data_IF_438722111594
#
_entry.id   IF_438722111594
#
_cell.length_a   1.000
_cell.length_b   1.000
_cell.length_c   1.000
_cell.angle_alpha   90.00
_cell.angle_beta   90.00
_cell.angle_gamma   90.00
#
_symmetry.space_group_name_H-M   'P 1'
#
loop_
_entity.id
_entity.type
_entity.pdbx_description
1 polymer ?
#
# COMPACT_ATOMS: atom_id res chain seq x y z
N UNK A 1 -6.20 17.37 -1.71
CA UNK A 1 -4.74 17.33 -2.93
C UNK A 1 -3.95 16.97 -2.00
N UNK A 2 -3.52 16.14 -1.91
CA UNK A 2 -1.98 15.64 -1.05
C UNK A 2 -0.25 16.38 -2.09
N UNK A 3 -0.15 17.81 -1.24
CA UNK A 3 0.66 18.33 -2.18
C UNK A 3 2.27 17.27 -1.65
N UNK A 4 2.73 17.13 -3.07
CA UNK A 4 4.19 16.10 -2.62
C UNK A 4 5.24 17.01 -2.18
N UNK A 5 6.26 16.81 -1.21
CA UNK A 5 7.45 17.57 -0.64
C UNK A 5 8.58 17.93 -1.58
N UNK A 6 8.86 19.01 -1.89
CA UNK A 6 10.25 19.23 -2.84
C UNK A 6 11.24 18.28 -3.20
N UNK A 7 11.75 17.54 -1.86
CA UNK A 7 12.22 16.17 -2.57
C UNK A 7 11.48 15.26 -3.35
N UNK A 8 10.39 14.95 -2.86
CA UNK A 8 9.85 13.66 -4.03
C UNK A 8 9.45 14.32 -4.96
N UNK A 9 9.08 15.42 -5.18
CA UNK A 9 8.94 16.25 -6.32
C UNK A 9 9.98 16.14 -7.55
N UNK A 10 11.19 16.39 -7.12
CA UNK A 10 12.30 16.34 -7.26
C UNK A 10 13.01 14.62 -7.63
N UNK A 11 12.80 13.90 -7.20
CA UNK A 11 13.03 12.70 -7.02
C UNK A 11 12.07 11.99 -7.98
N UNK A 12 10.89 12.56 -8.34
CA UNK A 12 9.55 11.86 -9.55
C UNK A 12 10.16 12.36 -10.84
N UNK A 13 10.06 13.74 -10.49
CA UNK A 13 10.38 14.04 -11.84
C UNK A 13 11.77 13.55 -12.46
N UNK A 14 13.00 13.46 -11.85
CA UNK A 14 14.12 12.69 -12.33
C UNK A 14 13.46 11.35 -13.21
N UNK A 15 12.86 11.08 -12.40
CA UNK A 15 12.28 9.31 -12.78
C UNK A 15 11.39 9.45 -14.76
N UNK A 16 10.52 10.81 -14.25
CA UNK A 16 9.59 10.70 -15.61
C UNK A 16 10.41 11.55 -16.36
N UNK A 17 11.21 12.01 -16.38
CA UNK A 17 12.44 12.94 -17.67
C UNK A 17 13.02 12.09 -18.36
N UNK A 18 13.45 10.49 -17.36
CA UNK A 18 14.43 9.82 -17.78
C UNK A 18 13.24 8.33 -18.21
N UNK A 19 12.25 8.62 -18.15
CA UNK A 19 11.15 7.32 -18.99
C UNK A 19 11.18 7.54 -20.66
N UNK A 20 11.21 7.08 -21.11
CA UNK A 20 11.48 6.64 -22.46
C UNK A 20 9.65 6.92 -23.22
N UNK A 21 8.79 6.35 -22.61
CA UNK A 21 7.40 6.26 -22.76
C UNK A 21 7.16 7.64 -22.68
N UNK A 22 7.30 8.66 -22.03
CA UNK A 22 6.68 10.24 -21.68
C UNK A 22 7.67 10.77 -22.73
N UNK A 23 8.99 10.93 -23.24
CA UNK A 23 9.24 11.86 -23.78
C UNK A 23 8.97 12.91 -25.14
N UNK A 24 7.99 11.63 -25.39
CA UNK A 24 6.97 12.52 -26.93
C UNK A 24 5.67 13.25 -25.67
N UNK A 25 5.54 12.95 -24.79
CA UNK A 25 4.38 14.29 -23.76
C UNK A 25 5.17 14.89 -23.07
N UNK A 26 6.43 14.80 -23.11
CA UNK A 26 6.94 16.06 -21.98
C UNK A 26 7.23 16.91 -23.13
N UNK A 27 8.20 17.27 -24.78
CA UNK A 27 8.17 17.81 -25.71
C UNK A 27 6.94 18.38 -26.10
N UNK A 28 5.49 17.79 -26.00
CA UNK A 28 4.39 18.48 -26.50
C UNK A 28 3.54 19.09 -25.86
N UNK A 29 3.53 18.89 -24.12
CA UNK A 29 3.15 19.16 -23.12
C UNK A 29 1.64 18.70 -22.80
N UNK A 30 1.63 18.00 -23.47
CA UNK A 30 1.14 16.50 -23.21
C UNK A 30 0.55 15.86 -21.46
N UNK A 31 0.31 16.81 -20.53
CA UNK A 31 0.60 16.54 -19.20
C UNK A 31 -0.54 15.28 -18.75
N UNK A 32 -1.69 15.37 -19.43
CA UNK A 32 -2.08 14.16 -19.45
C UNK A 32 -2.04 13.11 -19.46
N UNK A 33 -1.01 12.54 -20.29
CA UNK A 33 -0.16 11.41 -20.57
C UNK A 33 0.48 11.08 -19.07
N UNK A 34 1.16 12.44 -18.93
CA UNK A 34 2.28 12.17 -17.77
C UNK A 34 1.45 11.81 -16.55
N UNK A 35 0.32 12.30 -15.67
CA UNK A 35 -0.44 12.40 -15.27
C UNK A 35 -0.74 10.74 -15.35
N UNK A 36 -1.62 10.36 -16.63
CA UNK A 36 -2.00 8.61 -16.23
C UNK A 36 -1.13 8.02 -16.52
N UNK A 37 0.20 7.70 -16.44
CA UNK A 37 1.40 7.21 -16.59
C UNK A 37 1.98 6.85 -14.67
N UNK A 38 1.96 8.26 -14.27
CA UNK A 38 1.51 8.34 -12.72
C UNK A 38 1.41 7.21 -11.92
N UNK A 39 -0.67 7.42 -12.41
CA UNK A 39 -1.40 6.71 -11.69
C UNK A 39 -1.61 5.75 -11.81
N UNK A 40 -0.93 4.82 -12.92
CA UNK A 40 -0.85 3.70 -13.40
C UNK A 40 0.00 2.08 -12.38
N UNK A 41 -0.56 1.41 -12.49
CA UNK A 41 -0.25 0.49 -11.81
C UNK A 41 1.12 0.25 -12.15
N UNK A 42 2.16 0.25 -11.27
CA UNK A 42 3.95 -0.35 -11.53
C UNK A 42 4.28 -1.61 -12.48
N UNK A 43 4.86 -1.44 -13.16
CA UNK A 43 5.86 -2.83 -14.01
C UNK A 43 6.71 -2.84 -14.17
N UNK A 44 7.32 -3.38 -13.53
CA UNK A 44 7.08 -4.71 -13.04
C UNK A 44 6.35 -4.49 -11.37
N UNK A 45 5.55 -5.16 -11.25
CA UNK A 45 4.57 -4.74 -10.01
C UNK A 45 5.53 -4.88 -8.46
N UNK A 46 4.99 -3.68 -7.54
CA UNK A 46 5.27 -3.55 -6.77
C UNK A 46 4.43 -3.18 -5.55
N UNK A 47 4.48 -3.99 -4.77
CA UNK A 47 3.32 -4.51 -3.54
C UNK A 47 3.48 -3.36 -2.32
N UNK A 48 2.57 -2.78 -1.85
CA UNK A 48 3.05 -1.79 -0.58
C UNK A 48 2.14 -2.22 0.51
N UNK A 49 2.40 -1.94 1.99
CA UNK A 49 1.64 -2.19 2.45
C UNK A 49 0.35 -0.65 2.77
N UNK A 50 -0.88 -1.16 3.23
CA UNK A 50 -1.63 0.03 2.96
C UNK A 50 -1.78 0.71 4.38
N UNK A 51 -2.22 1.44 4.38
CA UNK A 51 -2.05 2.14 5.85
C UNK A 51 -3.19 2.89 6.60
N UNK A 52 -4.30 2.30 5.36
CA UNK A 52 -5.62 1.85 6.17
C UNK A 52 -6.29 1.11 5.97
N UNK A 53 -6.69 -0.05 6.93
CA UNK A 53 -7.69 -0.89 6.22
C UNK A 53 -8.69 -1.00 7.34
N UNK A 54 -9.30 -1.47 6.66
CA UNK A 54 -10.65 -1.67 7.63
C UNK A 54 -11.20 -3.12 8.61
N UNK A 55 -11.77 -2.96 9.63
CA UNK A 55 -11.87 -4.50 9.90
C UNK A 55 -13.14 -4.90 9.08
N UNK A 56 -13.89 -4.51 8.32
CA UNK A 56 -15.28 -4.57 7.89
C UNK A 56 -14.21 -5.27 6.28
N UNK A 57 -13.36 -4.80 5.87
CA UNK A 57 -12.48 -5.23 4.71
C UNK A 57 -12.24 -6.70 4.70
N UNK A 58 -12.02 -6.81 5.82
CA UNK A 58 -11.13 -8.58 6.39
C UNK A 58 -12.16 -9.45 6.88
N UNK A 59 -13.11 -8.89 7.44
CA UNK A 59 -14.00 -9.88 8.05
C UNK A 59 -15.19 -10.20 7.37
N UNK A 60 -15.23 -9.69 6.06
CA UNK A 60 -16.15 -9.96 5.16
C UNK A 60 -15.81 -10.80 3.86
N UNK A 61 -14.76 -11.26 3.87
CA UNK A 61 -13.87 -12.34 2.95
C UNK A 61 -14.14 -13.73 3.65
N UNK A 62 -14.45 -14.59 2.82
CA UNK A 62 -15.24 -16.03 3.09
C UNK A 62 -13.61 -16.99 3.67
N UNK A 63 -12.64 -16.32 3.19
CA UNK A 63 -11.46 -17.25 4.22
C UNK A 63 -10.98 -16.40 5.36
N UNK A 64 -11.40 -15.37 5.66
CA UNK A 64 -11.79 -14.84 7.24
C UNK A 64 -12.77 -15.69 7.78
N UNK A 65 -11.87 -16.89 8.58
CA UNK A 65 -12.66 -18.29 9.83
C UNK A 65 -13.23 -17.39 10.94
N UNK A 66 -14.27 -17.32 11.60
CA UNK A 66 -14.75 -17.10 12.62
C UNK A 66 -14.74 -17.78 13.54
N UNK A 67 -14.79 -18.97 13.08
CA UNK A 67 -14.44 -20.03 14.52
C UNK A 67 -13.23 -20.42 14.49
N UNK A 68 -12.16 -19.76 14.44
CA UNK A 68 -10.91 -19.42 14.62
C UNK A 68 -10.72 -18.59 15.95
N UNK A 69 -11.43 -17.21 15.68
CA UNK A 69 -11.39 -16.02 16.11
C UNK A 69 -11.96 -16.87 18.10
N UNK A 70 -13.66 -17.68 17.80
CA UNK A 70 -13.61 -18.15 19.28
C UNK A 70 -12.97 -19.29 19.54
N UNK A 71 -11.72 -19.69 18.90
CA UNK A 71 -10.80 -20.86 19.89
C UNK A 71 -9.52 -19.94 20.16
N UNK A 72 -9.54 -18.96 19.71
CA UNK A 72 -8.49 -17.84 20.54
C UNK A 72 -8.04 -18.29 21.64
N UNK A 73 -6.94 -18.00 22.51
CA UNK A 73 -7.08 -17.90 23.94
C UNK A 73 -7.35 -16.25 24.38
N UNK A 74 -8.07 -15.83 25.61
CA UNK A 74 -8.61 -14.55 25.83
C UNK A 74 -7.29 -13.85 25.30
N UNK A 75 -6.17 -13.76 25.74
CA UNK A 75 -4.89 -12.78 25.10
C UNK A 75 -5.16 -12.15 23.82
N UNK A 76 -4.72 -13.55 22.95
CA UNK A 76 -5.09 -13.35 21.44
C UNK A 76 -6.11 -12.97 20.89
N UNK A 77 -7.60 -13.02 21.30
CA UNK A 77 -8.83 -12.38 21.16
C UNK A 77 -8.79 -10.92 20.92
N UNK A 78 -8.25 -10.79 22.69
CA UNK A 78 -8.23 -9.07 22.88
C UNK A 78 -7.50 -8.33 22.22
N UNK A 79 -6.17 -9.19 21.82
CA UNK A 79 -5.53 -8.22 20.63
C UNK A 79 -5.65 -7.67 19.60
N UNK A 80 -6.95 -8.55 18.95
CA UNK A 80 -7.23 -8.66 17.65
C UNK A 80 -8.30 -7.58 17.58
N UNK A 81 -9.41 -7.47 18.51
CA UNK A 81 -10.13 -6.57 19.53
C UNK A 81 -9.64 -5.44 19.89
N UNK A 82 -8.59 -4.75 20.43
CA UNK A 82 -8.25 -3.51 20.56
C UNK A 82 -7.42 -2.99 19.49
N UNK A 83 -6.61 -3.95 18.19
CA UNK A 83 -6.13 -3.38 17.26
C UNK A 83 -7.27 -2.88 16.42
N UNK A 84 -8.71 -3.16 15.97
CA UNK A 84 -9.63 -2.71 15.51
C UNK A 84 -10.17 -2.36 16.32
N UNK A 85 -10.47 -1.65 17.35
CA UNK A 85 -11.30 -0.57 18.48
C UNK A 85 -11.37 0.77 17.75
N UNK A 86 -10.57 1.14 16.67
CA UNK A 86 -11.09 2.51 16.12
C UNK A 86 -11.68 2.10 14.72
N UNK A 87 -11.79 1.09 14.01
CA UNK A 87 -12.29 0.51 13.13
C UNK A 87 -11.84 0.63 11.71
N UNK A 88 -10.19 0.82 12.03
CA UNK A 88 -9.67 0.69 11.58
C UNK A 88 -7.77 0.62 11.60
N UNK A 89 -6.84 -0.48 10.64
CA UNK A 89 -5.83 -0.34 11.56
C UNK A 89 -4.67 0.29 9.93
N UNK A 90 -3.47 0.78 10.41
CA UNK A 90 -2.44 0.74 9.56
C UNK A 90 -1.30 -0.39 9.69
N UNK A 91 -1.35 -0.76 8.42
CA UNK A 91 -0.69 -1.89 8.07
C UNK A 91 0.86 -1.44 7.95
N UNK A 92 1.37 -0.52 7.08
CA UNK A 92 2.78 0.27 6.83
C UNK A 92 3.18 0.13 8.79
N UNK A 93 2.24 0.32 9.71
CA UNK A 93 2.96 0.31 11.15
C UNK A 93 3.96 -1.37 11.70
N UNK A 94 5.16 -1.44 11.63
CA UNK A 94 5.66 -2.67 12.12
C UNK A 94 5.17 -3.27 13.82
N UNK A 95 4.58 -2.32 14.32
CA UNK A 95 3.65 -3.16 15.51
C UNK A 95 2.49 -3.48 14.71
N UNK A 96 1.69 -2.89 14.22
CA UNK A 96 -0.04 -3.38 13.84
C UNK A 96 0.49 -4.82 13.42
N UNK A 97 1.63 -5.14 12.16
CA UNK A 97 1.95 -6.21 12.01
C UNK A 97 2.31 -7.44 12.60
N UNK A 98 3.22 -6.83 13.54
CA UNK A 98 3.27 -7.74 15.12
C UNK A 98 2.28 -8.08 16.09
N UNK A 99 1.08 -7.19 16.05
CA UNK A 99 0.19 -7.65 16.81
C UNK A 99 -0.88 -8.80 15.58
N UNK A 100 -0.84 -8.83 14.47
CA UNK A 100 -1.30 -9.55 12.96
C UNK A 100 -0.70 -10.91 13.62
N UNK A 101 0.50 -11.04 13.73
CA UNK A 101 1.15 -11.72 13.49
C UNK A 101 1.07 -12.97 15.13
N UNK A 102 0.78 -12.17 16.51
CA UNK A 102 1.05 -12.14 17.75
C UNK A 102 -0.71 -13.47 17.53
N UNK A 103 -1.40 -12.00 17.13
CA UNK A 103 -2.95 -12.75 16.86
C UNK A 103 -3.19 -14.05 16.70
N UNK A 104 -2.76 -14.45 15.00
CA UNK A 104 -2.68 -15.52 14.15
C UNK A 104 -1.81 -16.08 14.29
N UNK A 105 -1.05 -17.17 15.47
CA UNK A 105 0.28 -18.16 15.58
C UNK A 105 0.33 -19.05 16.45
N UNK A 106 0.28 -20.52 15.88
CA UNK A 106 0.65 -21.56 16.13
C UNK A 106 0.26 -22.71 15.10
N UNK A 107 -1.22 -22.55 15.61
CA UNK A 107 -1.84 -23.88 14.50
C UNK A 107 -1.98 -23.22 12.67
N UNK A 108 -1.43 -24.73 11.71
CA UNK A 108 -2.04 -24.29 10.30
C UNK A 108 -3.24 -23.40 10.00
N UNK A 109 -4.21 -23.75 10.74
CA UNK A 109 -5.55 -22.72 10.57
C UNK A 109 -5.66 -21.40 10.95
N UNK A 110 -4.64 -21.41 11.69
CA UNK A 110 -4.46 -19.67 12.40
C UNK A 110 -3.30 -19.15 11.63
N UNK A 111 -2.84 -19.91 11.17
CA UNK A 111 -1.39 -19.12 10.32
C UNK A 111 -2.09 -18.71 8.06
N UNK A 112 -3.17 -19.84 7.93
CA UNK A 112 -4.50 -19.13 6.87
C UNK A 112 -4.92 -18.17 7.17
N UNK A 113 -5.39 -17.86 8.43
CA UNK A 113 -6.49 -16.51 8.78
C UNK A 113 -5.55 -15.18 8.40
N UNK A 114 -4.41 -15.41 9.32
CA UNK A 114 -3.24 -14.58 8.89
C UNK A 114 -3.38 -14.29 7.47
N UNK A 115 -2.88 -15.59 7.10
CA UNK A 115 -2.66 -14.93 5.25
C UNK A 115 -3.64 -14.85 4.43
N UNK A 116 -4.93 -14.40 4.74
CA UNK A 116 -5.84 -13.84 4.22
C UNK A 116 -6.04 -12.56 4.86
N UNK A 117 -5.87 -12.19 6.54
CA UNK A 117 -5.87 -10.75 6.66
C UNK A 117 -4.62 -10.24 5.58
N UNK A 118 -3.32 -10.66 5.39
CA UNK A 118 -2.24 -10.30 4.94
C UNK A 118 -2.58 -9.73 3.30
N UNK A 119 -3.53 -10.55 3.08
CA UNK A 119 -3.84 -10.36 1.24
C UNK A 119 -4.96 -8.56 1.50
N UNK A 120 -5.50 -8.65 2.14
CA UNK A 120 -6.37 -7.29 2.43
C UNK A 120 -5.71 -6.08 3.12
N UNK A 121 -4.16 -6.31 3.93
CA UNK A 121 -2.89 -5.37 4.20
C UNK A 121 -2.00 -5.13 3.79
N UNK A 122 -2.31 -5.27 1.77
CA UNK A 122 -0.92 -5.35 0.78
C UNK A 122 -2.13 -4.78 -0.71
N UNK A 123 -1.88 -4.11 -1.56
CA UNK A 123 -1.61 -3.79 -2.46
C UNK A 123 -0.70 -3.28 -3.86
N UNK A 124 -1.22 -3.23 -4.46
CA UNK A 124 -0.18 -2.72 -5.66
C UNK A 124 0.17 -1.46 -5.95
N UNK A 125 1.07 -0.73 -6.39
CA UNK A 125 1.00 0.23 -5.76
C UNK A 125 1.23 1.18 -7.71
N UNK A 126 1.34 2.63 -7.68
CA UNK A 126 0.82 3.10 -8.79
C UNK A 126 2.70 3.48 -9.04
N UNK A 127 3.03 3.94 -10.67
CA UNK A 127 3.91 3.98 -10.70
C UNK A 127 4.95 5.40 -9.68
N UNK A 128 4.05 6.40 -9.89
CA UNK A 128 4.14 7.63 -8.76
C UNK A 128 5.26 7.00 -7.14
N UNK A 129 4.00 6.16 -6.66
CA UNK A 129 3.94 5.83 -5.03
C UNK A 129 5.04 5.11 -4.88
N UNK A 130 5.30 3.92 -6.23
CA UNK A 130 6.62 2.99 -6.10
C UNK A 130 7.71 3.77 -6.04
N UNK A 131 8.11 4.78 -7.06
CA UNK A 131 9.24 5.87 -7.17
C UNK A 131 9.54 6.66 -5.84
N UNK A 132 8.59 6.97 -5.14
CA UNK A 132 8.75 7.54 -3.78
C UNK A 132 8.53 6.39 -2.37
N UNK A 133 8.71 5.17 -2.64
CA UNK A 133 8.22 4.51 -1.74
C UNK A 133 9.49 3.65 -1.41
N UNK A 134 9.91 3.26 -0.43
CA UNK A 134 11.42 2.27 0.61
C UNK A 134 11.06 1.12 0.59
N UNK A 135 12.26 0.58 0.54
CA UNK A 135 11.85 -1.18 0.19
C UNK A 135 11.67 -1.69 -0.77
N UNK A 136 11.83 -3.34 -0.65
CA UNK A 136 11.69 -4.22 -1.87
C UNK A 136 10.61 -3.93 -2.94
N UNK A 137 9.57 -3.95 -1.95
CA UNK A 137 7.99 -3.91 -2.83
C UNK A 137 7.82 -5.40 -3.27
N UNK A 138 8.26 -6.08 -2.76
CA UNK A 138 7.97 -7.76 -3.55
C UNK A 138 6.75 -7.98 -2.52
N UNK A 139 5.59 -9.73 -3.04
CA UNK A 139 4.89 -9.79 -2.08
C UNK A 139 5.39 -10.05 -0.76
N UNK A 140 6.40 -11.08 -0.71
CA UNK A 140 6.89 -11.52 0.93
C UNK A 140 7.21 -10.50 1.60
N UNK A 141 7.90 -9.04 0.84
CA UNK A 141 8.32 -8.00 1.48
C UNK A 141 7.78 -6.77 0.72
N UNK A 142 6.74 -6.34 1.14
CA UNK A 142 5.77 -4.84 0.38
C UNK A 142 6.92 -4.14 1.04
N UNK A 143 7.01 -3.26 0.26
CA UNK A 143 7.16 -1.46 0.67
C UNK A 143 6.58 -0.39 1.52
N UNK A 144 7.09 0.27 2.04
CA UNK A 144 6.60 1.12 2.59
C UNK A 144 6.24 2.73 1.78
N UNK A 145 4.95 3.15 1.58
CA UNK A 145 4.55 4.13 0.61
C UNK A 145 5.31 5.48 1.78
N UNK A 146 5.62 6.31 0.80
CA UNK A 146 6.68 7.74 1.17
C UNK A 146 5.38 8.81 0.85
N UNK A 147 4.49 8.15 -0.11
CA UNK A 147 3.46 9.10 -0.56
C UNK A 147 2.35 8.29 -0.82
N UNK A 148 1.48 8.66 -0.76
CA UNK A 148 0.10 7.99 -1.38
C UNK A 148 -1.00 8.90 -1.68
N UNK A 149 -1.86 8.58 -2.72
CA UNK A 149 -2.83 9.45 -3.35
C UNK A 149 -2.35 9.35 -4.83
N UNK A 150 -2.82 10.10 -5.76
CA UNK A 150 -2.97 10.61 -7.03
C UNK A 150 -2.48 11.82 -7.51
N UNK A 151 -1.74 12.17 -8.45
CA UNK A 151 -0.99 13.08 -8.94
C UNK A 151 -2.08 13.76 -9.68
N UNK A 152 -2.09 14.92 -9.67
CA UNK A 152 -3.18 15.89 -10.43
C UNK A 152 -2.73 16.30 -11.76
N UNK A 153 -3.23 16.85 -12.66
CA UNK A 153 -2.94 17.05 -13.49
C UNK A 153 -2.03 18.46 -13.52
N UNK A 154 -2.22 19.20 -12.72
CA UNK A 154 -1.04 20.51 -12.27
C UNK A 154 -0.21 20.09 -11.88
N UNK A 155 -0.07 19.17 -11.20
CA UNK A 155 1.81 18.57 -10.59
C UNK A 155 2.09 18.30 -12.05
N UNK A 156 1.74 16.92 -12.86
CA UNK A 156 2.07 16.63 -13.81
C UNK A 156 3.03 17.71 -14.87
N UNK A 157 1.92 18.55 -14.72
CA UNK A 157 2.21 19.80 -15.69
C UNK A 157 3.42 20.44 -14.82
N UNK A 158 3.44 19.98 -14.54
CA UNK A 158 5.56 21.21 -13.64
C UNK A 158 6.55 20.23 -13.71
N UNK A 159 6.39 18.87 -14.22
CA UNK A 159 7.31 18.21 -14.46
C UNK A 159 8.57 18.57 -15.55
N UNK A 160 7.97 18.76 -16.70
CA UNK A 160 8.87 19.30 -18.04
C UNK A 160 9.42 20.93 -17.53
N UNK A 161 9.12 21.28 -16.19
CA UNK A 161 9.80 22.57 -16.28
C UNK A 161 10.92 22.19 -15.15
#
# INVERSE_FOLDING_TARGET
MTQLTTQQFNTLKAVIVAEPTLQSALNNGADYIVQAWCNSIATPSFIVWKTLVTEKEIVTDDAFDWTRVDNLSVGKSRIWEWMFRFGSVDSSSANVRAGINATWVGTAADLAVRASVYTHCKRPATNAEMVLASGTGSDAVPGLLGYEGLIDLNTAGLFKL
#
